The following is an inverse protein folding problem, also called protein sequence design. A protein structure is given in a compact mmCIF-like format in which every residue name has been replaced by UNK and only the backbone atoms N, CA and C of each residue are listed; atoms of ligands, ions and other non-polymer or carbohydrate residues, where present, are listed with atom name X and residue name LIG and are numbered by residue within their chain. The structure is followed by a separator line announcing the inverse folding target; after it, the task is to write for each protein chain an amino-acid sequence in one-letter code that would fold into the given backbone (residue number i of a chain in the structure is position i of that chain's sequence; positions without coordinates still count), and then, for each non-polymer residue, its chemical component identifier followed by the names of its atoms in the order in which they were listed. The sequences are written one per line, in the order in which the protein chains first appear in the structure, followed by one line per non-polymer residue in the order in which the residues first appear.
data_IF_733296768749
#
_entry.id   IF_733296768749
#
_cell.length_a   1.000
_cell.length_b   1.000
_cell.length_c   1.000
_cell.angle_alpha   90.00
_cell.angle_beta   90.00
_cell.angle_gamma   90.00
#
_symmetry.space_group_name_H-M   'P 1'
#
loop_
_entity.id
_entity.type
_entity.pdbx_description
1 polymer ?
#
# COMPACT_ATOMS: atom_id res chain seq x y z
N UNK A 1 9.05 -1.36 -18.77
CA UNK A 1 10.30 -2.21 -18.98
C UNK A 1 9.22 -3.33 -18.95
N UNK A 2 8.36 -3.59 -17.90
CA UNK A 2 8.16 -5.41 -17.46
C UNK A 2 7.22 -5.92 -18.52
N UNK A 3 6.38 -5.05 -18.74
CA UNK A 3 5.29 -5.16 -19.72
C UNK A 3 5.61 -5.40 -21.28
N UNK A 4 7.27 -4.95 -21.24
CA UNK A 4 8.13 -5.08 -22.34
C UNK A 4 9.19 -6.64 -22.71
N UNK A 5 8.67 -7.31 -21.44
CA UNK A 5 9.45 -8.77 -21.00
C UNK A 5 10.83 -8.43 -20.56
N UNK A 6 11.46 -7.13 -20.38
CA UNK A 6 12.39 -6.71 -20.51
C UNK A 6 13.61 -6.83 -18.71
N UNK A 7 12.16 -7.46 -17.94
CA UNK A 7 12.38 -7.52 -16.02
C UNK A 7 11.33 -7.55 -15.45
N UNK A 8 11.72 -8.07 -14.21
CA UNK A 8 10.58 -8.15 -12.86
C UNK A 8 10.71 -7.18 -12.28
N UNK A 9 9.29 -6.47 -11.39
CA UNK A 9 9.17 -5.72 -10.69
C UNK A 9 8.99 -5.99 -9.21
N UNK A 10 9.05 -5.48 -8.45
CA UNK A 10 8.38 -5.83 -6.70
C UNK A 10 8.09 -4.74 -6.61
N UNK A 11 6.60 -4.78 -6.03
CA UNK A 11 5.58 -3.59 -5.92
C UNK A 11 4.35 -3.74 -4.87
N UNK A 12 3.86 -2.98 -3.72
CA UNK A 12 3.42 -3.61 -2.67
C UNK A 12 1.98 -3.43 -3.63
N UNK A 13 1.35 -4.73 -2.89
CA UNK A 13 -0.10 -4.92 -3.91
C UNK A 13 -0.93 -4.23 -3.98
N UNK A 14 -1.19 -2.82 -3.10
CA UNK A 14 -1.97 -2.23 -3.22
C UNK A 14 -2.07 -0.91 -4.20
N UNK A 15 -0.62 -1.13 -5.63
CA UNK A 15 -0.73 -0.75 -6.52
C UNK A 15 -0.43 -1.58 -7.89
N UNK A 16 -0.93 -2.73 -7.35
CA UNK A 16 -0.66 -3.63 -8.05
C UNK A 16 -1.66 -3.84 -9.55
N UNK A 17 -2.93 -3.19 -9.13
CA UNK A 17 -4.27 -3.79 -9.65
C UNK A 17 -3.73 -2.79 -11.07
N UNK A 18 -3.23 -1.53 -10.84
CA UNK A 18 -2.81 -0.41 -11.98
C UNK A 18 -2.33 -1.28 -13.09
N UNK A 19 -1.73 -1.88 -12.76
CA UNK A 19 -1.05 -3.33 -14.07
C UNK A 19 -1.53 -4.30 -14.33
N UNK A 20 -2.36 -4.72 -14.13
CA UNK A 20 -3.39 -5.69 -14.49
C UNK A 20 -4.21 -5.13 -15.26
N UNK A 21 -4.65 -4.12 -15.35
CA UNK A 21 -5.66 -3.00 -16.11
C UNK A 21 -4.95 -3.17 -17.90
N UNK A 22 -3.91 -3.25 -17.55
CA UNK A 22 -2.59 -2.83 -18.99
C UNK A 22 -2.73 -4.23 -19.62
N UNK A 23 -3.24 -5.40 -19.19
CA UNK A 23 -3.38 -7.01 -19.62
C UNK A 23 -2.14 -7.06 -19.61
N UNK A 24 -0.81 -7.11 -19.55
CA UNK A 24 1.08 -7.35 -20.38
C UNK A 24 1.24 -8.35 -19.33
N UNK A 25 1.04 -8.11 -18.23
CA UNK A 25 1.78 -8.79 -17.25
C UNK A 25 0.77 -9.14 -16.37
N UNK A 26 1.36 -10.64 -15.50
CA UNK A 26 0.91 -10.94 -14.21
C UNK A 26 1.47 -10.79 -12.99
N UNK A 27 0.15 -10.83 -12.16
CA UNK A 27 0.68 -10.51 -10.87
C UNK A 27 0.82 -11.70 -9.81
N UNK A 28 2.09 -12.18 -8.99
CA UNK A 28 2.31 -12.65 -8.26
C UNK A 28 2.47 -13.16 -6.79
N UNK A 29 1.95 -13.03 -5.93
CA UNK A 29 1.66 -12.61 -4.43
C UNK A 29 3.30 -12.89 -4.25
N UNK A 30 3.78 -11.93 -3.28
CA UNK A 30 5.14 -12.65 -2.32
C UNK A 30 4.64 -13.02 -1.01
N UNK A 31 5.00 -13.60 -0.77
CA UNK A 31 4.58 -14.45 0.84
C UNK A 31 5.56 -14.93 1.77
N UNK A 32 7.01 -14.01 0.91
CA UNK A 32 8.10 -14.33 2.55
C UNK A 32 8.13 -12.89 2.83
N UNK A 33 8.47 -13.15 4.54
CA UNK A 33 8.87 -12.71 5.38
C UNK A 33 9.34 -10.97 5.08
N UNK A 34 10.35 -10.97 3.74
CA UNK A 34 11.53 -9.88 3.63
C UNK A 34 10.23 -8.63 2.32
N UNK A 35 9.29 -9.63 2.37
CA UNK A 35 7.97 -8.88 1.38
C UNK A 35 7.35 -7.99 2.17
N UNK A 36 6.99 -8.34 3.45
CA UNK A 36 6.13 -7.34 4.18
C UNK A 36 6.70 -5.55 4.61
N UNK A 37 5.36 -5.14 4.45
CA UNK A 37 5.56 -3.61 4.20
C UNK A 37 4.81 -3.28 4.45
N UNK A 38 5.15 -1.99 6.08
CA UNK A 38 4.66 -1.33 6.71
C UNK A 38 4.54 0.12 6.09
N UNK A 39 3.24 0.37 5.94
CA UNK A 39 2.67 2.03 5.30
C UNK A 39 2.70 2.95 7.00
N UNK A 40 3.87 4.28 6.80
CA UNK A 40 3.50 4.65 7.77
C UNK A 40 2.79 6.15 7.78
N UNK A 41 2.56 7.03 8.46
CA UNK A 41 2.06 8.20 8.74
C UNK A 41 2.63 8.77 9.40
N UNK A 42 3.72 9.95 9.20
CA UNK A 42 4.49 10.66 10.28
C UNK A 42 4.23 12.16 10.35
N UNK A 43 4.06 12.16 12.08
CA UNK A 43 3.96 13.78 12.17
C UNK A 43 4.88 14.06 13.26
N UNK A 44 5.02 15.54 13.49
CA UNK A 44 5.85 15.36 14.58
C UNK A 44 5.23 15.28 16.13
N UNK A 45 4.20 15.88 16.62
CA UNK A 45 3.10 15.58 17.77
C UNK A 45 1.91 15.59 17.46
N UNK A 46 0.75 14.84 18.01
CA UNK A 46 -0.49 14.67 17.77
C UNK A 46 -1.06 16.12 18.21
N UNK A 47 -0.58 16.71 18.67
CA UNK A 47 -1.53 18.14 18.77
C UNK A 47 -0.55 19.07 18.11
N UNK A 48 0.05 19.02 17.17
CA UNK A 48 0.61 19.86 16.20
C UNK A 48 0.07 20.04 14.92
N UNK A 49 -0.88 18.47 15.31
CA UNK A 49 -2.22 18.69 13.56
C UNK A 49 -3.70 19.38 13.83
N UNK A 50 -3.84 19.92 12.39
CA UNK A 50 -5.07 20.83 12.38
C UNK A 50 -6.11 19.82 12.36
N UNK A 51 -7.17 20.67 13.08
CA UNK A 51 -8.58 18.80 13.16
C UNK A 51 -9.23 18.79 11.82
N UNK A 52 -8.61 19.03 10.90
CA UNK A 52 -8.75 18.29 9.62
C UNK A 52 -7.91 17.02 9.44
N UNK A 53 -6.55 17.03 9.54
CA UNK A 53 -5.82 16.33 9.87
C UNK A 53 -5.71 14.95 10.60
N UNK A 54 -6.00 15.58 12.31
CA UNK A 54 -6.56 14.34 12.81
C UNK A 54 -7.82 13.47 12.70
N UNK A 55 -8.74 14.02 12.22
CA UNK A 55 -9.56 13.42 11.34
C UNK A 55 -9.30 12.30 10.41
N UNK A 56 -8.73 13.17 9.38
CA UNK A 56 -8.12 12.02 7.89
C UNK A 56 -7.22 11.10 8.63
N UNK A 57 -6.21 11.06 9.94
CA UNK A 57 -5.06 10.15 10.85
C UNK A 57 -6.40 9.24 11.28
N UNK A 58 -7.46 9.76 11.96
CA UNK A 58 -8.38 8.31 12.24
C UNK A 58 -8.78 7.72 11.65
N UNK A 59 -9.64 8.45 10.44
CA UNK A 59 -10.15 7.53 9.10
C UNK A 59 -9.20 6.71 8.73
N UNK A 60 -7.74 7.12 8.39
CA UNK A 60 -6.52 6.38 8.41
C UNK A 60 -6.35 5.05 8.63
N UNK A 61 -6.50 5.33 10.42
CA UNK A 61 -5.85 4.51 11.19
C UNK A 61 -7.53 3.32 10.97
N UNK A 62 -8.72 3.52 11.26
CA UNK A 62 -9.75 2.36 10.80
C UNK A 62 -9.48 1.76 9.58
N UNK A 63 -9.51 2.65 8.64
CA UNK A 63 -9.24 1.86 7.58
C UNK A 63 -8.06 1.01 7.23
N UNK A 64 -7.19 0.85 7.96
CA UNK A 64 -5.82 0.01 7.87
C UNK A 64 -6.29 -1.52 9.02
N UNK A 65 -7.09 -0.81 10.19
CA UNK A 65 -7.37 -2.17 10.66
C UNK A 65 -8.71 -2.64 10.50
N UNK A 66 -9.10 -2.35 8.90
CA UNK A 66 -10.32 -3.24 8.42
C UNK A 66 -9.77 -4.06 7.34
N UNK A 67 -8.48 -3.50 6.69
CA UNK A 67 -8.17 -4.20 6.18
C UNK A 67 -7.08 -5.35 6.33
N UNK A 68 -7.02 -4.96 7.33
CA UNK A 68 -5.68 -6.43 8.40
C UNK A 68 -6.87 -7.42 8.37
N UNK A 69 -7.94 -6.93 9.00
CA UNK A 69 -8.73 -8.03 9.21
C UNK A 69 -9.62 -8.72 7.84
N UNK A 70 -9.46 -8.42 6.75
CA UNK A 70 -9.34 -9.11 5.28
C UNK A 70 -8.62 -9.94 4.50
N UNK A 71 -7.47 -10.18 5.60
CA UNK A 71 -6.41 -10.60 4.87
C UNK A 71 -5.97 -12.21 5.58
#
# INVERSE_FOLDING_TARGET
MVAAGLGISVVPREVSDIYVSAGHVRIIPLLNDWAHREFAICYRRQGDLTPAAERLLGFLVDQAASDARST
#
